data_IF_553688472899
#
_entry.id   IF_553688472899
#
_cell.length_a   1.000
_cell.length_b   1.000
_cell.length_c   1.000
_cell.angle_alpha   90.00
_cell.angle_beta   90.00
_cell.angle_gamma   90.00
#
_symmetry.space_group_name_H-M   'P 1'
#
loop_
_entity.id
_entity.type
_entity.pdbx_description
1 polymer ?
#
# COMPACT_ATOMS: atom_id res chain seq x y z
N UNK A 1 -38.17 -14.06 -33.16
CA UNK A 1 -37.38 -14.97 -33.04
C UNK A 1 -36.98 -13.97 -31.38
N UNK A 2 -37.39 -14.78 -30.30
CA UNK A 2 -37.75 -14.70 -29.25
C UNK A 2 -35.76 -14.08 -28.14
N UNK A 3 -36.27 -13.03 -27.65
CA UNK A 3 -34.93 -12.36 -26.75
C UNK A 3 -34.39 -13.40 -25.68
N UNK A 4 -33.10 -13.66 -25.83
CA UNK A 4 -32.90 -14.26 -24.61
C UNK A 4 -32.41 -13.36 -23.59
N UNK A 5 -33.08 -13.99 -22.39
CA UNK A 5 -32.85 -13.02 -20.89
C UNK A 5 -31.83 -13.38 -20.65
N UNK A 6 -30.72 -12.90 -20.21
CA UNK A 6 -29.75 -13.08 -19.19
C UNK A 6 -30.26 -13.37 -17.88
N UNK A 7 -30.33 -14.18 -17.71
CA UNK A 7 -31.05 -14.88 -15.87
C UNK A 7 -29.52 -15.48 -15.46
N UNK A 8 -28.91 -13.82 -14.75
CA UNK A 8 -27.81 -14.36 -13.50
C UNK A 8 -28.63 -14.70 -12.09
N UNK A 9 -27.97 -15.90 -11.93
CA UNK A 9 -28.72 -16.64 -10.45
C UNK A 9 -27.40 -16.42 -9.41
N UNK A 10 -27.41 -14.52 -8.87
CA UNK A 10 -27.20 -14.58 -7.36
C UNK A 10 -28.35 -14.29 -6.90
N UNK A 11 -28.86 -15.39 -6.47
CA UNK A 11 -29.92 -15.16 -5.01
C UNK A 11 -28.81 -14.65 -4.07
N UNK A 12 -29.53 -13.51 -3.22
CA UNK A 12 -28.64 -12.62 -2.38
C UNK A 12 -28.37 -13.65 -1.37
N UNK A 13 -27.41 -14.09 -0.98
CA UNK A 13 -26.93 -14.54 0.30
C UNK A 13 -27.29 -13.73 1.61
N UNK A 14 -27.97 -13.97 2.65
CA UNK A 14 -28.61 -13.00 3.82
C UNK A 14 -27.65 -12.70 4.56
N UNK A 15 -26.66 -11.60 4.24
CA UNK A 15 -25.55 -10.88 4.39
C UNK A 15 -25.78 -10.71 6.04
N UNK A 16 -24.96 -11.46 6.55
CA UNK A 16 -24.53 -11.22 8.09
C UNK A 16 -23.70 -9.44 8.03
N UNK A 17 -24.73 -8.67 8.68
CA UNK A 17 -24.21 -7.38 9.07
C UNK A 17 -22.72 -7.39 9.24
N UNK A 18 -21.78 -7.62 8.16
CA UNK A 18 -20.56 -7.12 8.36
C UNK A 18 -20.33 -5.91 8.93
N UNK A 19 -19.64 -5.74 9.98
CA UNK A 19 -19.22 -4.26 10.63
C UNK A 19 -18.19 -4.06 9.20
N UNK A 20 -18.20 -3.07 8.82
CA UNK A 20 -17.51 -2.13 7.74
C UNK A 20 -17.14 -1.41 8.71
N UNK A 21 -15.54 -1.97 9.31
CA UNK A 21 -14.26 -1.34 10.26
C UNK A 21 -13.77 0.39 9.12
N UNK A 22 -13.88 1.37 9.19
CA UNK A 22 -13.47 2.52 8.67
C UNK A 22 -12.25 3.01 10.00
N UNK A 23 -11.31 3.09 8.91
CA UNK A 23 -10.06 3.63 9.48
C UNK A 23 -9.58 5.02 9.23
N UNK A 24 -8.80 5.80 10.12
CA UNK A 24 -8.35 7.16 9.64
C UNK A 24 -6.81 7.31 9.93
N UNK A 25 -6.60 7.97 8.97
CA UNK A 25 -4.74 8.11 8.44
C UNK A 25 -4.18 9.35 7.36
N UNK A 26 -3.30 9.17 7.70
CA UNK A 26 -2.86 10.24 6.35
C UNK A 26 -1.49 9.43 5.45
N UNK A 27 -1.07 10.36 4.65
CA UNK A 27 0.18 9.95 4.15
C UNK A 27 1.47 10.15 4.39
N UNK A 28 1.79 9.74 5.46
CA UNK A 28 2.94 9.78 6.28
C UNK A 28 2.87 9.99 7.38
N UNK A 29 3.86 10.13 8.19
CA UNK A 29 3.67 10.81 9.26
C UNK A 29 5.04 11.86 9.95
N UNK A 30 5.96 11.59 9.53
CA UNK A 30 7.26 12.24 10.02
C UNK A 30 7.58 13.70 9.29
N UNK A 31 6.56 14.58 9.17
CA UNK A 31 6.81 16.10 9.05
C UNK A 31 7.78 17.23 9.88
N UNK A 32 8.63 17.75 9.52
CA UNK A 32 9.09 18.81 10.06
C UNK A 32 7.74 20.07 10.84
N UNK A 33 7.52 20.57 9.55
CA UNK A 33 6.49 21.24 9.82
C UNK A 33 4.88 21.07 10.56
N UNK A 34 4.96 19.66 11.14
CA UNK A 34 4.01 19.16 12.13
C UNK A 34 4.21 19.75 13.37
N UNK A 35 6.00 19.67 13.64
CA UNK A 35 5.99 20.48 14.81
C UNK A 35 5.52 21.79 15.57
N UNK A 36 4.93 22.07 16.39
CA UNK A 36 4.21 22.73 16.53
C UNK A 36 2.90 22.79 16.38
N UNK A 37 2.19 22.72 15.78
CA UNK A 37 1.33 22.79 15.01
C UNK A 37 0.27 21.42 15.19
N UNK A 38 0.75 20.10 15.13
CA UNK A 38 0.24 18.71 15.37
C UNK A 38 0.87 18.11 16.39
N UNK A 39 2.46 18.31 16.14
CA UNK A 39 3.26 17.61 17.64
C UNK A 39 3.66 18.84 18.45
N UNK A 40 4.00 18.22 19.80
CA UNK A 40 4.46 19.15 20.64
C UNK A 40 6.09 19.56 20.21
N UNK A 41 5.80 20.47 20.86
CA UNK A 41 7.63 21.21 20.33
C UNK A 41 8.79 19.98 21.42
N UNK A 42 9.76 19.97 20.11
CA UNK A 42 11.26 18.73 20.79
C UNK A 42 10.30 17.57 20.56
N UNK A 43 9.60 16.82 20.02
CA UNK A 43 9.43 15.59 19.66
C UNK A 43 10.20 15.05 19.01
N UNK A 44 10.85 14.03 19.57
CA UNK A 44 12.22 12.85 18.39
C UNK A 44 11.74 12.47 17.73
N UNK A 45 12.27 12.23 16.75
CA UNK A 45 11.51 11.89 15.61
C UNK A 45 11.11 10.16 16.03
N UNK A 46 12.15 9.12 16.40
CA UNK A 46 11.32 7.64 16.81
C UNK A 46 10.11 7.72 17.50
N UNK A 47 9.88 8.74 18.29
CA UNK A 47 8.56 8.93 19.22
C UNK A 47 7.13 9.56 18.44
N UNK A 48 7.66 9.56 17.05
CA UNK A 48 6.40 10.64 16.23
C UNK A 48 5.51 9.54 15.89
N UNK A 49 5.79 8.49 15.62
CA UNK A 49 4.90 7.15 15.28
C UNK A 49 4.18 6.80 16.25
N UNK A 50 4.73 6.57 17.55
CA UNK A 50 3.87 6.40 18.96
C UNK A 50 2.75 7.75 19.09
N UNK A 51 3.31 8.92 18.68
CA UNK A 51 2.27 9.77 19.06
C UNK A 51 0.99 10.04 17.90
N UNK A 52 1.64 9.76 16.83
CA UNK A 52 0.50 9.56 16.24
C UNK A 52 -1.00 8.20 16.04
N UNK A 53 -0.29 7.50 16.83
CA UNK A 53 -1.11 6.32 17.36
C UNK A 53 -1.69 7.05 18.49
N UNK A 54 -1.09 6.68 19.05
CA UNK A 54 -1.63 7.30 20.58
C UNK A 54 -2.27 8.31 21.35
N UNK A 55 -1.81 9.30 20.68
CA UNK A 55 -2.14 11.02 21.25
C UNK A 55 -3.01 11.02 19.90
N UNK A 56 -2.83 11.13 18.61
CA UNK A 56 -3.44 11.72 17.45
C UNK A 56 -4.70 10.84 17.41
N UNK A 57 -4.58 9.38 17.91
CA UNK A 57 -5.82 8.50 18.07
C UNK A 57 -5.86 8.20 16.34
N UNK A 58 -4.95 8.17 15.30
CA UNK A 58 -5.31 7.43 13.79
C UNK A 58 -4.63 5.69 14.04
N UNK A 59 -5.44 5.07 13.05
CA UNK A 59 -5.31 4.01 13.28
C UNK A 59 -4.67 3.14 11.88
N UNK A 60 -4.57 3.91 11.31
CA UNK A 60 -3.60 3.40 9.83
C UNK A 60 -2.84 4.87 9.11
N UNK A 61 -2.15 4.23 8.81
CA UNK A 61 -0.65 5.17 8.58
C UNK A 61 -0.58 4.29 6.40
N UNK A 62 -0.43 5.37 5.56
CA UNK A 62 -0.13 5.54 5.00
C UNK A 62 1.44 5.40 4.27
N UNK A 63 2.49 4.51 4.47
CA UNK A 63 3.76 4.52 3.93
C UNK A 63 4.52 4.96 2.73
N UNK A 64 4.76 6.09 2.52
CA UNK A 64 5.48 6.56 0.90
C UNK A 64 7.10 6.59 0.72
N UNK A 65 7.61 6.52 1.72
CA UNK A 65 8.97 6.39 1.58
C UNK A 65 9.65 5.72 0.53
N UNK A 66 9.00 4.41 0.81
CA UNK A 66 8.90 3.07 -0.29
C UNK A 66 9.12 3.51 -2.06
N UNK A 67 8.59 4.21 -1.70
CA UNK A 67 8.25 5.06 -3.68
C UNK A 67 9.64 5.37 -3.66
N UNK A 68 10.50 5.78 -3.20
CA UNK A 68 11.75 6.46 -3.64
C UNK A 68 12.74 5.73 -3.52
N UNK A 69 12.80 4.61 -2.53
CA UNK A 69 13.80 3.73 -2.08
C UNK A 69 12.94 2.18 -1.47
N UNK A 70 13.42 1.41 -1.80
CA UNK A 70 13.06 -0.46 -1.46
C UNK A 70 13.42 0.11 -0.13
N UNK A 71 12.40 -0.52 0.78
CA UNK A 71 12.34 -0.53 2.43
C UNK A 71 13.00 -1.62 2.62
N UNK A 72 14.01 -1.62 3.93
CA UNK A 72 14.47 -2.69 4.34
C UNK A 72 13.69 -3.47 5.32
N UNK A 73 13.50 -4.87 5.65
CA UNK A 73 13.02 -5.59 6.51
C UNK A 73 12.71 -5.33 8.47
N UNK A 74 14.09 -4.40 8.10
CA UNK A 74 14.27 -3.78 9.71
C UNK A 74 13.45 -2.76 9.85
N UNK A 75 13.22 -1.51 8.97
CA UNK A 75 12.36 -0.93 9.16
C UNK A 75 10.87 -0.81 9.13
N UNK A 76 10.14 -2.08 8.83
CA UNK A 76 9.17 -2.30 8.72
C UNK A 76 8.55 -3.18 9.95
N UNK A 77 9.41 -3.91 10.62
CA UNK A 77 9.54 -4.29 11.98
C UNK A 77 9.79 -3.05 12.76
N UNK A 78 10.55 -2.13 12.84
CA UNK A 78 10.32 -1.13 13.69
C UNK A 78 9.14 -0.60 13.68
N UNK A 79 8.26 -0.39 12.54
CA UNK A 79 7.45 0.20 12.56
C UNK A 79 6.24 -0.82 13.35
N UNK A 80 6.17 -1.95 12.94
CA UNK A 80 5.87 -3.00 13.34
C UNK A 80 5.61 -3.06 15.18
N UNK A 81 7.12 -2.76 15.40
CA UNK A 81 7.19 -2.70 17.34
C UNK A 81 6.15 -1.93 17.86
N UNK A 82 6.89 -0.45 17.05
CA UNK A 82 6.05 1.04 17.73
C UNK A 82 4.34 0.85 17.76
N UNK A 83 3.95 0.22 17.00
CA UNK A 83 2.10 0.23 17.03
C UNK A 83 2.06 -0.75 17.62
N UNK A 84 0.33 -0.55 17.99
CA UNK A 84 -0.52 -1.39 18.56
C UNK A 84 -1.05 -2.48 17.48
N UNK A 85 -1.19 -3.79 17.54
CA UNK A 85 -2.12 -4.83 17.46
C UNK A 85 -2.87 -4.31 16.14
N UNK A 86 -3.45 -3.27 16.40
CA UNK A 86 -5.05 -2.68 15.35
C UNK A 86 -4.63 -1.89 14.51
N UNK A 87 -2.97 -1.51 14.69
CA UNK A 87 -2.86 -0.45 13.75
C UNK A 87 -2.46 -1.38 12.17
N UNK A 88 -2.95 -0.47 11.20
CA UNK A 88 -2.48 -1.03 9.77
C UNK A 88 -1.60 0.37 8.81
N UNK A 89 -1.33 -1.05 8.45
CA UNK A 89 -0.15 0.32 7.33
C UNK A 89 -0.86 -0.15 5.70
N UNK A 90 -0.84 0.73 4.93
CA UNK A 90 -0.92 1.42 3.97
C UNK A 90 0.38 1.08 3.12
N UNK A 91 1.13 0.48 2.09
CA UNK A 91 2.30 0.22 1.61
C UNK A 91 2.40 0.77 0.68
N UNK A 92 2.51 2.18 -0.13
CA UNK A 92 3.04 2.59 -1.41
C UNK A 92 4.16 1.98 -2.24
N UNK A 93 3.58 1.14 -3.46
CA UNK A 93 4.52 0.63 -4.28
C UNK A 93 5.62 2.12 -4.93
N UNK A 94 6.97 0.81 -5.24
CA UNK A 94 8.21 1.18 -5.17
C UNK A 94 8.15 1.91 -6.68
N UNK A 95 8.83 3.22 -6.42
CA UNK A 95 8.39 3.93 -8.38
C UNK A 95 8.91 2.68 -9.35
N UNK A 96 9.73 1.65 -9.38
CA UNK A 96 10.39 0.65 -10.01
C UNK A 96 8.95 0.08 -10.59
N UNK A 97 7.87 -0.29 -9.89
CA UNK A 97 6.98 -1.12 -9.99
C UNK A 97 5.91 -0.08 -10.74
N UNK A 98 6.11 0.77 -11.03
CA UNK A 98 4.74 1.52 -11.06
C UNK A 98 4.93 3.00 -12.19
N UNK A 99 6.25 3.21 -12.16
CA UNK A 99 6.66 4.15 -12.95
C UNK A 99 7.88 4.10 -14.04
N UNK A 100 8.86 3.63 -13.22
CA UNK A 100 9.75 2.87 -14.13
C UNK A 100 9.60 1.68 -14.90
N UNK A 101 8.57 0.99 -15.08
CA UNK A 101 8.48 -0.13 -16.17
C UNK A 101 8.97 0.14 -17.19
N UNK A 102 9.41 1.09 -18.16
CA UNK A 102 8.85 1.38 -19.23
C UNK A 102 10.57 1.39 -19.37
N UNK A 103 11.55 1.15 -20.18
CA UNK A 103 12.64 1.63 -20.93
C UNK A 103 12.01 2.72 -22.09
N UNK A 104 12.78 4.37 -21.87
CA UNK A 104 12.71 5.75 -22.52
C UNK A 104 13.09 5.16 -23.96
N UNK A 105 14.58 4.44 -23.75
CA UNK A 105 15.24 4.32 -25.45
C UNK A 105 14.42 3.54 -26.39
N UNK A 106 14.15 2.18 -25.41
CA UNK A 106 13.78 1.10 -26.42
C UNK A 106 12.06 0.83 -26.47
N UNK A 107 11.51 1.32 -25.76
CA UNK A 107 9.65 1.35 -25.47
C UNK A 107 9.62 0.10 -25.09
N UNK A 108 10.23 -0.71 -24.40
CA UNK A 108 9.79 -1.69 -23.89
C UNK A 108 9.80 -1.81 -22.39
N UNK A 109 9.24 -3.09 -21.73
CA UNK A 109 9.11 -3.51 -20.65
C UNK A 109 10.61 -3.90 -19.89
N UNK A 110 10.39 -2.77 -19.05
CA UNK A 110 11.91 -2.92 -17.90
C UNK A 110 12.04 -4.71 -17.28
N UNK A 111 13.09 -5.33 -17.02
CA UNK A 111 12.34 -6.48 -16.36
C UNK A 111 13.16 -5.94 -14.68
N UNK A 112 11.74 -5.60 -14.06
CA UNK A 112 12.05 -5.25 -12.45
C UNK A 112 11.17 -6.45 -11.60
N UNK A 113 11.26 -7.19 -12.48
CA UNK A 113 11.19 -8.87 -11.10
C UNK A 113 11.75 -8.40 -9.88
N UNK A 114 13.01 -8.27 -9.77
CA UNK A 114 14.46 -8.30 -8.23
C UNK A 114 13.65 -6.88 -7.60
N UNK A 115 12.85 -5.78 -8.42
CA UNK A 115 12.52 -4.96 -7.36
C UNK A 115 11.02 -5.32 -6.71
N UNK A 116 10.22 -6.25 -7.04
CA UNK A 116 8.80 -7.05 -6.59
C UNK A 116 9.54 -7.92 -5.86
N UNK A 117 10.66 -8.87 -6.11
CA UNK A 117 11.20 -9.51 -4.42
C UNK A 117 11.34 -9.26 -3.59
N UNK A 118 12.28 -7.95 -3.74
CA UNK A 118 12.98 -7.33 -2.75
C UNK A 118 11.73 -6.86 -1.76
N UNK A 119 10.71 -5.96 -2.36
CA UNK A 119 9.44 -5.30 -1.86
C UNK A 119 8.69 -6.22 -1.40
N UNK A 120 8.49 -7.22 -1.69
CA UNK A 120 7.24 -8.30 -1.31
C UNK A 120 8.34 -9.14 0.29
N UNK A 121 9.66 -9.36 0.11
CA UNK A 121 10.78 -9.64 1.15
C UNK A 121 10.37 -8.53 2.38
N UNK A 122 10.55 -7.19 1.85
CA UNK A 122 10.21 -6.04 3.17
C UNK A 122 9.21 -6.09 4.03
N UNK A 123 7.75 -6.76 2.78
CA UNK A 123 6.48 -6.86 3.42
C UNK A 123 6.49 -7.51 4.47
N UNK A 124 7.25 -9.28 4.71
CA UNK A 124 7.44 -9.74 5.38
C UNK A 124 6.65 -9.53 7.23
N UNK A 125 7.49 -8.28 7.70
CA UNK A 125 7.53 -8.15 9.16
C UNK A 125 5.43 -7.47 9.34
N UNK A 126 5.24 -6.96 7.96
CA UNK A 126 4.11 -6.37 8.52
C UNK A 126 2.74 -7.67 8.03
N UNK A 127 2.85 -8.73 7.05
CA UNK A 127 2.21 -9.81 6.61
C UNK A 127 2.36 -10.52 7.87
N UNK A 128 3.24 -10.95 8.73
CA UNK A 128 3.60 -11.95 9.82
C UNK A 128 2.31 -11.31 10.82
N UNK A 129 2.43 -10.00 11.03
CA UNK A 129 2.33 -9.37 12.48
C UNK A 129 0.42 -8.79 12.42
N UNK A 130 0.07 -9.39 11.02
CA UNK A 130 -1.18 -8.98 10.50
C UNK A 130 -1.56 -7.17 10.32
N UNK A 131 -0.27 -6.39 10.07
CA UNK A 131 -0.57 -4.94 10.21
C UNK A 131 -0.78 -4.31 8.52
N UNK A 132 -0.46 -5.60 7.52
CA UNK A 132 -0.10 -5.02 6.64
C UNK A 132 -2.09 -5.08 5.64
N UNK A 133 -2.52 -3.77 5.79
CA UNK A 133 -3.60 -3.56 5.12
C UNK A 133 -4.01 -3.81 3.88
N UNK A 134 -2.95 -3.13 3.12
CA UNK A 134 -2.62 -3.20 1.99
C UNK A 134 -1.66 -2.56 0.97
N UNK A 135 -1.26 -2.98 -0.38
CA UNK A 135 -0.39 -2.15 -1.11
C UNK A 135 -1.11 -1.05 -2.00
N UNK A 136 -0.59 0.05 -1.89
CA UNK A 136 -0.52 1.03 -3.08
C UNK A 136 -0.53 1.28 -4.23
N UNK A 137 -0.61 0.51 -5.33
CA UNK A 137 -0.04 0.83 -6.71
C UNK A 137 -1.11 2.38 -7.16
N UNK A 138 -0.02 3.24 -6.98
CA UNK A 138 -0.10 4.55 -8.03
C UNK A 138 0.46 4.34 -9.60
N UNK A 139 -0.05 4.49 -10.12
CA UNK A 139 0.36 4.62 -11.51
C UNK A 139 0.36 6.12 -12.10
N UNK A 140 1.69 6.45 -13.11
CA UNK A 140 1.36 7.62 -13.35
C UNK A 140 0.50 8.18 -14.34
N UNK A 141 -0.12 9.30 -14.35
CA UNK A 141 -1.47 10.20 -15.41
C UNK A 141 -1.18 9.42 -17.07
N UNK A 142 0.32 9.36 -17.25
CA UNK A 142 0.43 8.36 -18.88
C UNK A 142 -0.23 7.43 -18.82
N UNK A 143 -0.29 6.91 -17.66
CA UNK A 143 -0.92 5.30 -17.95
C UNK A 143 -2.51 4.95 -18.09
N UNK A 144 -2.56 5.11 -18.87
CA UNK A 144 -3.98 5.26 -19.48
C UNK A 144 -4.54 3.53 -20.35
N UNK A 145 -5.43 3.17 -20.39
CA UNK A 145 -6.30 1.76 -20.60
C UNK A 145 -5.91 1.19 -21.81
N UNK A 146 -5.17 0.35 -22.18
CA UNK A 146 -4.13 -0.19 -23.29
C UNK A 146 -3.90 -1.79 -22.96
N UNK A 147 -3.95 -2.56 -24.33
CA UNK A 147 -3.33 -3.39 -24.13
C UNK A 147 -2.09 -4.05 -23.27
N UNK A 148 -0.64 -2.69 -23.23
CA UNK A 148 0.21 -3.45 -22.93
C UNK A 148 -0.50 -2.65 -21.28
N UNK A 149 -0.78 -1.82 -20.96
CA UNK A 149 -0.74 -1.74 -19.60
C UNK A 149 -1.51 -2.56 -19.05
N UNK A 150 -2.34 -3.23 -19.68
CA UNK A 150 -3.58 -4.33 -18.51
C UNK A 150 -2.52 -5.70 -18.39
N UNK A 151 -1.68 -6.22 -19.62
CA UNK A 151 -0.40 -7.06 -19.61
C UNK A 151 0.32 -6.65 -18.48
N UNK A 152 0.66 -5.31 -18.50
CA UNK A 152 1.60 -5.10 -17.16
C UNK A 152 0.76 -5.32 -15.57
N UNK A 153 -0.19 -4.65 -15.74
CA UNK A 153 -1.93 -4.83 -14.53
C UNK A 153 -1.44 -6.65 -14.14
N UNK A 154 -1.60 -7.15 -14.99
CA UNK A 154 -1.69 -8.65 -14.75
C UNK A 154 -0.35 -9.25 -14.57
N UNK A 155 0.91 -9.31 -14.90
CA UNK A 155 2.12 -8.92 -14.63
C UNK A 155 2.26 -8.56 -13.01
N UNK A 156 2.25 -7.26 -12.55
CA UNK A 156 2.00 -6.96 -11.83
C UNK A 156 1.14 -7.68 -10.76
N UNK A 157 0.18 -8.16 -10.47
CA UNK A 157 -0.99 -8.77 -9.77
C UNK A 157 -0.25 -9.83 -9.66
N UNK A 158 0.70 -10.76 -10.53
CA UNK A 158 0.77 -12.18 -10.47
C UNK A 158 2.28 -12.19 -9.47
N UNK A 159 2.81 -11.26 -9.57
CA UNK A 159 4.44 -11.05 -9.03
C UNK A 159 3.67 -10.26 -7.41
N UNK A 160 2.72 -10.01 -7.35
CA UNK A 160 2.45 -9.36 -5.68
C UNK A 160 1.43 -10.82 -5.05
N UNK A 161 1.39 -11.96 -5.97
CA UNK A 161 0.77 -13.08 -5.41
C UNK A 161 -0.58 -12.26 -4.37
N UNK A 162 -0.67 -13.01 -3.53
CA UNK A 162 -1.37 -12.91 -2.74
C UNK A 162 -1.72 -11.59 -1.58
N UNK A 163 -0.75 -10.92 -1.45
CA UNK A 163 -0.67 -9.48 -1.10
C UNK A 163 -1.95 -8.20 -1.47
N UNK A 164 -2.27 -7.90 -0.17
CA UNK A 164 -3.50 -7.10 -0.57
C UNK A 164 -3.20 -5.49 -1.26
#
# INVERSE_FOLDING_TARGET
MAGQKFNCPLKPKTDRKVRKVLRLGTSGFSFKDWIGPVYPPGIKPPEMLKYYEKDLGFDTLEVNFTYYSLPSVRSFEGMARKTSKNFEFVVKANRGMTHDMINTDTWTLEDNSQVFEKFNLSLTPLKESGKLGCVLAQFPPFFYPKKETMDYMLTFKERMGEVP
#
